data_IF_342729839016
#
_entry.id   IF_342729839016
#
_cell.length_a   1.000
_cell.length_b   1.000
_cell.length_c   1.000
_cell.angle_alpha   90.00
_cell.angle_beta   90.00
_cell.angle_gamma   90.00
#
_symmetry.space_group_name_H-M   'P 1'
#
loop_
_entity.id
_entity.type
_entity.pdbx_description
1 polymer ?
#
# COMPACT_ATOMS: atom_id res chain seq x y z
N UNK A 1 0.25 -1.78 16.77
CA UNK A 1 0.14 -0.29 16.22
C UNK A 1 -1.10 -0.14 16.11
N UNK A 2 -1.10 1.29 16.31
CA UNK A 2 -2.21 2.31 16.06
C UNK A 2 -2.60 2.69 14.85
N UNK A 3 -3.97 2.80 14.65
CA UNK A 3 -4.04 3.11 12.95
C UNK A 3 -3.94 4.34 12.54
N UNK A 4 -4.02 5.44 13.13
CA UNK A 4 -3.83 6.79 13.25
C UNK A 4 -2.17 6.87 12.79
N UNK A 5 -1.75 6.14 13.37
CA UNK A 5 -0.12 5.78 13.35
C UNK A 5 -0.01 5.48 11.77
N UNK A 6 0.23 4.25 11.75
CA UNK A 6 -0.62 3.45 10.43
C UNK A 6 -0.51 4.23 9.21
N UNK A 7 -1.42 4.88 9.37
CA UNK A 7 -2.22 5.72 8.38
C UNK A 7 -1.20 6.96 7.66
N UNK A 8 -0.43 7.39 8.70
CA UNK A 8 0.53 8.63 8.68
C UNK A 8 1.57 8.05 8.38
N UNK A 9 1.97 6.98 8.99
CA UNK A 9 3.53 6.10 8.38
C UNK A 9 3.17 5.51 7.03
N UNK A 10 2.33 5.01 6.23
CA UNK A 10 1.84 4.75 4.63
C UNK A 10 1.54 6.01 3.75
N UNK A 11 0.73 7.39 4.41
CA UNK A 11 0.97 8.43 3.65
C UNK A 11 2.71 9.14 3.50
N UNK A 12 3.46 9.02 4.25
CA UNK A 12 4.65 9.39 4.35
C UNK A 12 5.27 8.05 3.32
N UNK A 13 5.27 6.86 3.54
CA UNK A 13 5.83 6.06 2.53
C UNK A 13 5.31 6.42 0.91
N UNK A 14 4.07 6.43 1.04
CA UNK A 14 3.15 7.00 -0.41
C UNK A 14 3.92 8.16 -1.09
N UNK A 15 4.53 8.92 -0.46
CA UNK A 15 5.19 10.41 -0.96
C UNK A 15 6.14 10.50 -1.21
N UNK A 16 7.30 9.25 -0.58
CA UNK A 16 8.52 9.10 -0.98
C UNK A 16 9.15 7.94 -1.99
N UNK A 17 8.03 6.89 -2.01
CA UNK A 17 8.11 5.88 -3.15
C UNK A 17 6.86 5.51 -4.28
N UNK A 18 6.14 6.62 -3.81
CA UNK A 18 4.94 6.11 -4.75
C UNK A 18 3.92 7.51 -5.11
N UNK A 19 3.88 9.00 -5.29
CA UNK A 19 3.85 10.22 -5.00
C UNK A 19 2.22 10.20 -5.65
N UNK A 20 2.22 10.01 -7.47
CA UNK A 20 1.43 9.77 -7.34
C UNK A 20 0.08 9.02 -6.96
N UNK A 21 0.23 8.30 -6.15
CA UNK A 21 -1.02 7.40 -5.59
C UNK A 21 -1.36 8.42 -4.09
N UNK A 22 -2.86 8.23 -3.49
CA UNK A 22 -2.74 8.97 -2.39
C UNK A 22 -3.49 7.74 -1.55
N UNK A 23 -3.91 8.17 -0.38
CA UNK A 23 -5.04 7.45 0.52
C UNK A 23 -6.45 8.25 0.09
N UNK A 24 -7.36 7.26 -0.58
CA UNK A 24 -8.96 7.48 -0.61
C UNK A 24 -9.85 6.84 0.75
N UNK A 25 -9.47 6.47 1.53
CA UNK A 25 -10.34 6.16 2.37
C UNK A 25 -9.79 5.58 3.77
N UNK A 26 -10.44 5.09 4.66
CA UNK A 26 -9.97 4.86 6.03
C UNK A 26 -8.70 4.21 6.11
N UNK A 27 -7.75 3.46 7.23
CA UNK A 27 -6.91 2.87 7.35
C UNK A 27 -7.63 1.74 8.72
N UNK A 28 -8.20 0.56 7.78
CA UNK A 28 -8.59 -0.30 8.30
C UNK A 28 -7.77 -1.83 8.77
N UNK A 29 -8.20 -2.21 10.58
CA UNK A 29 -7.78 -3.78 10.63
C UNK A 29 -7.98 -4.34 10.06
N UNK A 30 -7.03 -5.19 9.23
CA UNK A 30 -7.53 -6.47 8.46
C UNK A 30 -7.09 -7.88 9.59
N UNK A 31 -8.48 -8.82 9.16
CA UNK A 31 -8.96 -9.42 10.64
C UNK A 31 -9.07 -10.83 10.18
N UNK A 32 -8.66 -11.95 10.41
CA UNK A 32 -8.44 -13.32 9.86
C UNK A 32 -10.54 -13.99 9.90
N UNK A 33 -11.00 -13.36 10.88
CA UNK A 33 -12.37 -13.27 11.00
C UNK A 33 -13.64 -12.76 9.68
N UNK A 34 -13.16 -12.28 8.82
CA UNK A 34 -13.57 -11.71 7.72
C UNK A 34 -12.67 -12.74 6.48
N UNK A 35 -14.08 -13.78 6.11
CA UNK A 35 -13.39 -14.38 4.54
C UNK A 35 -12.15 -13.42 3.91
N UNK A 36 -13.11 -12.54 3.21
CA UNK A 36 -12.63 -11.62 2.30
C UNK A 36 -11.42 -10.82 2.42
N UNK A 37 -10.73 -10.99 3.91
CA UNK A 37 -9.92 -10.09 4.46
C UNK A 37 -8.25 -10.77 3.55
N UNK A 38 -7.51 -9.74 3.61
CA UNK A 38 -5.80 -10.80 2.88
C UNK A 38 -4.77 -10.12 4.04
N UNK A 39 -4.73 -11.02 4.77
CA UNK A 39 -3.30 -10.54 5.68
C UNK A 39 -1.99 -10.60 5.10
N UNK A 40 -0.81 -9.71 4.82
CA UNK A 40 0.98 -10.26 4.93
C UNK A 40 1.21 -10.22 5.95
N UNK A 41 0.60 -10.35 7.47
CA UNK A 41 1.61 -11.13 8.66
C UNK A 41 0.58 -10.88 9.99
N UNK A 42 1.24 -10.90 11.10
CA UNK A 42 0.60 -10.40 12.33
C UNK A 42 0.24 -8.64 12.46
N UNK A 43 -0.74 -8.34 12.96
CA UNK A 43 -1.20 -6.84 12.80
C UNK A 43 -1.39 -6.30 11.41
N UNK A 44 -2.45 -6.73 10.69
CA UNK A 44 -2.01 -5.90 9.33
C UNK A 44 -3.08 -5.02 8.92
N UNK A 45 -2.53 -3.81 8.17
CA UNK A 45 -3.63 -2.32 7.87
C UNK A 45 -4.19 -2.81 6.14
N UNK A 46 -5.22 -2.32 5.98
CA UNK A 46 -5.98 -1.99 4.75
C UNK A 46 -5.94 -0.44 4.81
N UNK A 47 -5.93 -0.68 3.12
CA UNK A 47 -6.08 0.88 2.83
C UNK A 47 -6.83 0.94 1.36
N UNK A 48 -7.59 2.41 0.74
CA UNK A 48 -7.73 2.41 -0.48
C UNK A 48 -6.75 3.36 -0.98
N UNK A 49 -6.19 2.76 -2.24
CA UNK A 49 -5.07 4.10 -3.16
C UNK A 49 -6.09 4.24 -4.13
N UNK A 50 -5.50 5.45 -4.56
CA UNK A 50 -6.31 6.39 -5.70
C UNK A 50 -5.16 6.60 -6.49
N UNK A 51 -4.90 6.51 -7.65
CA UNK A 51 -3.93 7.13 -8.70
C UNK A 51 -4.26 8.36 -8.93
N UNK A 52 -3.80 9.63 -8.81
CA UNK A 52 -4.14 10.95 -8.71
C UNK A 52 -4.35 11.39 -9.99
N UNK A 53 -3.86 10.89 -11.27
CA UNK A 53 -4.16 10.73 -12.33
C UNK A 53 -4.70 9.85 -13.16
N UNK A 54 -4.67 8.80 -13.38
CA UNK A 54 -5.64 8.02 -13.70
C UNK A 54 -7.00 7.42 -13.31
N UNK A 55 -7.34 7.49 -11.89
CA UNK A 55 -8.05 7.29 -10.72
C UNK A 55 -7.91 5.75 -10.66
N UNK A 56 -6.95 5.28 -11.10
CA UNK A 56 -6.60 3.72 -10.79
C UNK A 56 -6.99 3.26 -9.12
N UNK A 57 -7.74 2.45 -8.90
CA UNK A 57 -8.03 2.13 -7.42
C UNK A 57 -7.36 0.75 -6.86
N UNK A 58 -6.38 0.65 -6.14
CA UNK A 58 -5.57 -0.27 -5.28
C UNK A 58 -6.48 -0.54 -3.84
N UNK A 59 -6.86 -1.80 -3.66
CA UNK A 59 -7.41 -2.09 -1.92
C UNK A 59 -6.55 -2.81 -1.36
N UNK A 60 -6.01 -2.57 -0.68
CA UNK A 60 -5.11 -3.13 0.06
C UNK A 60 -5.74 -3.51 1.56
N UNK A 61 -5.61 -5.30 2.02
CA UNK A 61 -6.24 -5.46 3.24
C UNK A 61 -7.76 -7.03 2.65
N UNK A 62 -7.96 -6.64 1.30
CA UNK A 62 -9.13 -7.40 1.07
C UNK A 62 -8.52 -8.37 -0.41
N UNK A 63 -9.35 -9.71 -0.52
CA UNK A 63 -8.91 -10.73 -1.41
C UNK A 63 -9.81 -10.16 -2.66
N UNK A 64 -11.00 -9.79 -2.36
CA UNK A 64 -11.86 -9.34 -3.94
C UNK A 64 -12.88 -8.44 -3.12
N UNK A 65 -13.52 -7.35 -3.93
CA UNK A 65 -14.20 -6.46 -3.59
C UNK A 65 -15.38 -6.29 -5.01
N UNK A 66 -16.46 -5.57 -4.87
CA UNK A 66 -17.31 -5.12 -5.86
C UNK A 66 -17.08 -4.40 -6.87
N UNK A 67 -15.58 -3.74 -6.86
CA UNK A 67 -15.38 -2.70 -7.83
C UNK A 67 -14.17 -3.63 -8.79
N UNK A 68 -15.16 -4.15 -10.10
CA UNK A 68 -14.45 -4.93 -10.87
C UNK A 68 -12.88 -3.53 -11.74
N UNK A 69 -13.04 -2.82 -11.64
CA UNK A 69 -11.78 -1.56 -12.25
C UNK A 69 -10.55 -1.51 -10.85
N UNK A 70 -11.12 -2.28 -9.73
CA UNK A 70 -10.31 -1.93 -8.83
C UNK A 70 -8.85 -3.12 -8.51
N UNK A 71 -7.57 -3.10 -8.33
CA UNK A 71 -6.64 -4.57 -7.99
C UNK A 71 -6.80 -4.56 -6.07
N UNK A 72 -6.97 -5.46 -5.89
CA UNK A 72 -7.12 -6.29 -4.24
C UNK A 72 -5.68 -6.71 -4.49
N UNK A 73 -5.38 -6.68 -3.74
CA UNK A 73 -3.63 -6.77 -2.94
C UNK A 73 -4.14 -7.47 -0.84
N UNK A 74 -2.65 -8.00 -1.03
CA UNK A 74 -2.73 -7.70 0.49
C UNK A 74 -2.49 -6.57 1.35
N UNK A 75 -3.20 -6.57 2.46
CA UNK A 75 -2.66 -5.25 3.73
C UNK A 75 -1.24 -5.39 4.10
N UNK A 76 -0.82 -3.96 4.42
CA UNK A 76 0.44 -4.08 5.29
C UNK A 76 0.73 -4.65 6.11
N UNK A 77 1.24 -5.18 6.65
CA UNK A 77 2.07 -5.44 7.91
C UNK A 77 2.39 -4.23 8.91
N UNK A 78 2.44 -4.11 10.40
CA UNK A 78 3.18 -3.35 11.20
C UNK A 78 4.20 -3.43 11.27
N UNK A 79 5.28 -4.56 10.64
CA UNK A 79 6.50 -4.60 10.69
C UNK A 79 7.03 -3.93 9.53
N UNK A 80 6.39 -3.86 8.58
CA UNK A 80 6.80 -3.22 7.23
C UNK A 80 6.70 -1.47 7.92
N UNK A 81 5.65 -1.08 8.45
CA UNK A 81 5.46 0.08 8.63
C UNK A 81 6.55 0.83 9.88
N UNK A 82 6.94 -0.44 10.91
CA UNK A 82 7.61 -0.08 11.79
C UNK A 82 9.28 0.04 11.37
N UNK A 83 9.95 -0.92 10.67
CA UNK A 83 10.85 -1.13 10.04
C UNK A 83 11.34 0.72 9.17
N UNK A 84 10.34 1.18 8.48
CA UNK A 84 9.79 2.48 7.80
C UNK A 84 10.04 3.42 8.40
N UNK A 85 9.47 3.51 9.78
CA UNK A 85 9.47 4.63 10.77
C UNK A 85 11.26 4.29 11.63
N UNK A 86 11.70 2.99 11.64
CA UNK A 86 13.25 3.07 12.10
C UNK A 86 14.49 3.13 10.79
N UNK A 87 14.01 3.66 9.76
CA UNK A 87 14.59 4.03 8.42
C UNK A 87 14.99 3.22 7.95
N UNK A 88 14.40 1.77 8.01
CA UNK A 88 14.90 1.10 6.99
C UNK A 88 13.70 0.69 6.23
N UNK A 89 13.95 1.15 4.73
CA UNK A 89 13.08 1.83 4.02
C UNK A 89 12.65 0.38 2.93
N UNK A 90 14.11 -0.47 2.88
CA UNK A 90 13.68 -1.62 1.96
C UNK A 90 12.49 -3.00 1.75
N UNK A 91 11.79 -2.81 3.08
CA UNK A 91 10.12 -3.67 3.29
C UNK A 91 9.51 -3.00 2.66
N UNK A 92 9.23 -1.40 2.98
CA UNK A 92 8.42 -0.85 2.50
C UNK A 92 8.20 -0.56 0.81
N UNK A 93 9.61 -0.52 0.25
CA UNK A 93 9.84 -0.24 -1.09
C UNK A 93 9.66 -1.48 -1.87
N UNK A 94 9.87 -3.43 -1.67
CA UNK A 94 9.43 -4.13 -2.09
C UNK A 94 7.89 -4.17 -1.83
N UNK A 95 7.39 -3.92 -0.84
CA UNK A 95 5.93 -3.98 -0.50
C UNK A 95 5.48 -2.62 -1.99
N UNK A 96 6.12 -1.84 -1.81
CA UNK A 96 5.32 -1.18 -3.13
C UNK A 96 5.65 -1.35 -4.32
N UNK A 97 6.59 -2.24 -4.71
CA UNK A 97 6.11 -3.34 -5.77
C UNK A 97 5.94 -4.14 -5.83
N UNK A 98 5.47 -4.90 -4.88
CA UNK A 98 4.49 -6.39 -5.01
C UNK A 98 2.90 -5.60 -5.14
N UNK A 99 2.80 -4.65 -4.60
CA UNK A 99 1.12 -4.35 -4.97
C UNK A 99 1.24 -3.16 -6.38
N UNK A 100 2.49 -2.97 -6.78
CA UNK A 100 2.39 -2.10 -7.84
C UNK A 100 2.48 -0.88 -8.42
N UNK A 101 2.67 -0.39 -6.98
CA UNK A 101 2.69 1.28 -6.72
C UNK A 101 3.67 1.71 -6.80
N UNK A 102 4.57 1.20 -7.20
CA UNK A 102 6.34 1.75 -6.78
C UNK A 102 6.62 2.24 -8.92
N UNK A 103 6.83 3.81 -8.58
CA UNK A 103 7.16 4.21 -9.77
C UNK A 103 8.31 3.59 -9.97
N UNK A 104 8.38 2.61 -11.37
CA UNK A 104 9.12 2.44 -12.17
C UNK A 104 9.32 3.63 -13.13
N UNK A 105 10.47 4.39 -12.51
CA UNK A 105 11.32 5.88 -13.30
C UNK A 105 11.89 4.91 -14.53
N UNK A 106 11.04 5.04 -15.78
CA UNK A 106 11.86 4.34 -16.84
C UNK A 106 12.47 5.11 -17.08
N UNK A 107 13.84 5.44 -16.45
CA UNK A 107 14.83 6.16 -17.28
C UNK A 107 15.15 5.90 -18.76
N UNK A 108 14.92 7.12 -19.47
CA UNK A 108 14.77 6.77 -20.79
C UNK A 108 15.97 6.19 -20.93
N UNK A 109 16.48 5.01 -21.87
CA UNK A 109 17.68 4.74 -22.60
C UNK A 109 17.59 5.62 -23.66
N UNK A 110 18.14 6.69 -23.81
CA UNK A 110 18.53 7.60 -25.12
C UNK A 110 19.92 6.89 -25.03
N UNK A 111 19.59 5.90 -26.35
CA UNK A 111 20.53 5.09 -27.12
C UNK A 111 21.29 6.19 -27.90
N UNK A 112 22.30 6.28 -28.20
CA UNK A 112 22.49 7.64 -29.43
C UNK A 112 22.01 6.94 -30.57
#
# INVERSE_FOLDING_TARGET
MKQEKAHRLMWLALKEFAPEWTIAGPCVPVSLADPDHWLSGSETFGFVLRHRLTGATRVLGKRRGGDPAASYHRGVSSLVLEAYEGGSTDPMRRYAGEIGVHTVTCALATAV
#
